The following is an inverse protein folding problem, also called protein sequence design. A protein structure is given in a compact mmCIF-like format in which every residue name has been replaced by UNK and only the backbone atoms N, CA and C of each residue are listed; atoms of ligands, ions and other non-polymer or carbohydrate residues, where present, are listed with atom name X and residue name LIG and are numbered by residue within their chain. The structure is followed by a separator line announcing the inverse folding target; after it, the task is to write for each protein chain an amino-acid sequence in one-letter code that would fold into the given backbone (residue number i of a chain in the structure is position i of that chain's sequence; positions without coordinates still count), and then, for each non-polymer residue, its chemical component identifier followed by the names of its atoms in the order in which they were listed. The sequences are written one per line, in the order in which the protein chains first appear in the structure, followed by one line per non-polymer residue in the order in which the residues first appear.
data_IF_128354573456
#
_entry.id   IF_128354573456
#
_cell.length_a   1.000
_cell.length_b   1.000
_cell.length_c   1.000
_cell.angle_alpha   90.00
_cell.angle_beta   90.00
_cell.angle_gamma   90.00
#
_symmetry.space_group_name_H-M   'P 1'
#
loop_
_entity.id
_entity.type
_entity.pdbx_description
1 polymer ?
#
# COMPACT_ATOMS: atom_id res chain seq x y z
N UNK A 1 -19.10 -16.40 15.16
CA UNK A 1 -17.51 -17.32 15.71
C UNK A 1 -17.47 -18.23 15.20
N UNK A 2 -16.11 -18.32 14.62
CA UNK A 2 -15.41 -19.35 14.68
C UNK A 2 -14.46 -20.76 15.57
N UNK A 3 -14.18 -21.61 15.19
CA UNK A 3 -13.46 -22.61 16.11
C UNK A 3 -11.92 -22.77 16.06
N UNK A 4 -11.19 -23.57 16.54
CA UNK A 4 -9.78 -23.41 16.15
C UNK A 4 -8.96 -24.12 15.46
N UNK A 5 -9.89 -24.13 13.93
CA UNK A 5 -9.67 -24.46 12.59
C UNK A 5 -9.39 -23.12 11.77
N UNK A 6 -8.45 -23.48 11.04
CA UNK A 6 -9.19 -22.44 9.32
C UNK A 6 -10.70 -22.19 8.92
N UNK A 7 -10.49 -21.14 8.89
CA UNK A 7 -12.28 -21.37 8.60
C UNK A 7 -12.80 -20.01 7.58
N UNK A 8 -13.56 -20.12 7.16
CA UNK A 8 -14.01 -18.88 5.86
C UNK A 8 -15.41 -18.18 6.76
N UNK A 9 -15.52 -16.94 7.49
CA UNK A 9 -16.48 -16.51 8.42
C UNK A 9 -17.06 -15.77 7.57
N UNK A 10 -18.71 -15.09 7.37
CA UNK A 10 -19.09 -14.40 6.46
C UNK A 10 -19.66 -13.37 7.40
N UNK A 11 -20.04 -11.92 7.01
CA UNK A 11 -20.42 -11.01 7.89
C UNK A 11 -22.20 -11.28 6.87
N UNK A 12 -23.31 -10.34 7.38
CA UNK A 12 -23.93 -9.49 6.67
C UNK A 12 -24.08 -8.19 6.06
N UNK A 13 -24.85 -7.60 5.63
CA UNK A 13 -24.89 -6.19 5.77
C UNK A 13 -25.16 -5.22 6.54
N UNK A 14 -25.09 -5.63 7.90
CA UNK A 14 -25.37 -4.96 8.81
C UNK A 14 -23.74 -4.97 9.72
N UNK A 15 -23.81 -4.40 11.21
CA UNK A 15 -22.91 -4.69 12.10
C UNK A 15 -22.76 -5.91 12.57
N UNK A 16 -21.69 -6.63 12.76
CA UNK A 16 -21.38 -7.74 12.86
C UNK A 16 -20.09 -7.69 14.23
N UNK A 17 -20.51 -8.75 14.90
CA UNK A 17 -19.11 -9.15 15.77
C UNK A 17 -18.67 -10.85 15.37
N UNK A 18 -17.27 -10.74 14.53
CA UNK A 18 -16.93 -11.92 13.99
C UNK A 18 -15.69 -12.49 14.92
N UNK A 19 -15.44 -13.65 15.35
CA UNK A 19 -14.11 -13.96 15.96
C UNK A 19 -14.01 -15.20 15.60
N UNK A 20 -12.77 -15.24 14.81
CA UNK A 20 -11.76 -16.54 14.43
C UNK A 20 -11.03 -17.59 15.68
N UNK A 21 -10.94 -16.85 16.39
CA UNK A 21 -10.14 -17.69 17.91
C UNK A 21 -8.88 -18.14 17.30
N UNK A 22 -8.67 -19.32 16.76
CA UNK A 22 -7.13 -20.05 16.49
C UNK A 22 -7.37 -20.32 15.13
N UNK A 23 -6.32 -20.45 14.26
CA UNK A 23 -6.15 -20.78 13.04
C UNK A 23 -6.09 -19.71 11.95
N UNK A 24 -6.23 -19.99 10.77
CA UNK A 24 -5.67 -18.51 9.93
C UNK A 24 -6.89 -18.22 9.19
N UNK A 25 -7.97 -18.02 9.38
CA UNK A 25 -9.63 -17.35 9.22
C UNK A 25 -9.47 -16.34 7.86
N UNK A 26 -10.31 -16.83 7.74
CA UNK A 26 -10.70 -15.69 6.50
C UNK A 26 -12.38 -14.79 6.73
N UNK A 27 -12.17 -13.41 6.94
CA UNK A 27 -13.42 -12.74 7.28
C UNK A 27 -13.56 -12.16 6.00
N UNK A 28 -15.08 -12.42 5.61
CA UNK A 28 -15.47 -11.95 4.22
C UNK A 28 -15.89 -10.56 4.86
N UNK A 29 -15.49 -9.54 4.71
CA UNK A 29 -16.26 -8.18 4.60
C UNK A 29 -17.10 -7.27 3.73
N UNK A 30 -18.22 -7.07 4.45
CA UNK A 30 -19.38 -6.24 3.76
C UNK A 30 -19.84 -4.83 4.23
N UNK A 31 -20.48 -4.75 4.00
CA UNK A 31 -21.12 -3.38 4.37
C UNK A 31 -21.83 -3.84 6.09
N UNK A 32 -21.78 -2.30 6.75
CA UNK A 32 -21.51 -2.45 8.13
C UNK A 32 -20.78 -2.03 8.96
N UNK A 33 -20.69 -1.75 10.20
CA UNK A 33 -19.27 -1.12 10.95
C UNK A 33 -18.86 -2.88 11.85
N UNK A 34 -18.49 -3.17 11.31
CA UNK A 34 -18.32 -4.83 11.81
C UNK A 34 -16.95 -4.87 12.81
N UNK A 35 -16.75 -5.74 13.82
CA UNK A 35 -15.67 -5.97 14.27
C UNK A 35 -15.58 -7.19 14.01
N UNK A 36 -14.04 -7.75 13.62
CA UNK A 36 -13.13 -8.24 12.93
C UNK A 36 -11.91 -8.76 14.24
N UNK A 37 -11.98 -9.82 14.81
CA UNK A 37 -11.12 -10.80 15.79
C UNK A 37 -10.78 -12.03 15.28
N UNK A 38 -9.33 -11.77 14.59
CA UNK A 38 -8.85 -13.03 14.14
C UNK A 38 -8.19 -13.86 15.30
N UNK A 39 -7.23 -13.77 15.65
CA UNK A 39 -7.02 -14.57 16.86
C UNK A 39 -5.71 -14.76 16.69
N UNK A 40 -5.70 -16.25 17.06
CA UNK A 40 -3.96 -16.65 17.21
C UNK A 40 -4.10 -17.67 15.77
N UNK A 41 -2.62 -17.07 14.53
CA UNK A 41 -3.52 -17.43 13.48
C UNK A 41 -2.44 -16.48 12.58
N UNK A 42 -2.54 -16.32 10.77
CA UNK A 42 -2.24 -15.44 10.28
C UNK A 42 -4.16 -14.90 9.44
N UNK A 43 -4.60 -14.18 10.01
CA UNK A 43 -6.36 -13.87 9.85
C UNK A 43 -6.20 -13.05 8.60
N UNK A 44 -7.26 -12.79 7.84
CA UNK A 44 -7.52 -12.07 6.90
C UNK A 44 -8.78 -11.40 6.44
N UNK A 45 -8.87 -10.78 6.52
CA UNK A 45 -10.42 -9.33 6.09
C UNK A 45 -9.77 -9.44 4.46
N UNK A 46 -11.30 -9.93 3.74
CA UNK A 46 -11.59 -9.75 2.22
C UNK A 46 -12.88 -9.23 2.21
N UNK A 47 -12.75 -8.01 1.62
CA UNK A 47 -13.85 -7.21 1.24
C UNK A 47 -14.08 -7.68 -0.43
N UNK A 48 -14.65 -9.10 -0.58
CA UNK A 48 -15.14 -9.23 -1.55
C UNK A 48 -16.28 -8.98 -2.40
N UNK A 49 -17.39 -7.81 -1.85
CA UNK A 49 -18.36 -6.93 -2.56
C UNK A 49 -17.05 -5.66 -3.13
N UNK A 50 -18.02 -5.34 -4.39
CA UNK A 50 -16.95 -4.20 -4.99
C UNK A 50 -17.53 -2.67 -4.53
N UNK A 51 -16.39 -1.45 -4.24
CA UNK A 51 -16.99 -0.03 -3.92
C UNK A 51 -17.60 0.14 -4.66
N UNK A 52 -19.04 0.05 -5.25
CA UNK A 52 -20.02 0.83 -5.97
C UNK A 52 -19.83 2.65 -6.08
N UNK A 53 -18.59 3.03 -6.50
CA UNK A 53 -18.55 4.60 -7.00
C UNK A 53 -17.79 5.22 -6.23
N UNK A 54 -16.81 4.62 -5.50
CA UNK A 54 -16.33 5.47 -4.05
C UNK A 54 -14.94 4.72 -3.94
N UNK A 55 -14.25 5.74 -2.79
CA UNK A 55 -12.64 4.86 -2.22
C UNK A 55 -13.21 3.57 -1.12
N UNK A 56 -12.63 2.78 -1.36
CA UNK A 56 -12.11 2.04 -0.56
C UNK A 56 -11.33 2.40 0.55
N UNK A 57 -11.26 2.69 1.92
CA UNK A 57 -10.58 2.80 3.04
C UNK A 57 -10.26 2.42 4.16
N UNK A 58 -9.18 1.17 3.61
CA UNK A 58 -9.19 0.33 4.84
C UNK A 58 -7.95 0.63 5.95
N UNK A 59 -8.97 1.67 7.08
CA UNK A 59 -7.97 1.43 8.02
C UNK A 59 -7.95 1.11 9.43
N UNK A 60 -6.58 0.08 9.64
CA UNK A 60 -6.96 -1.01 10.37
C UNK A 60 -6.90 -0.73 12.06
N UNK A 61 -6.27 0.54 11.88
CA UNK A 61 -5.98 1.46 13.29
C UNK A 61 -6.91 2.45 13.94
N UNK A 62 -8.15 2.67 13.19
CA UNK A 62 -8.97 3.88 13.01
C UNK A 62 -10.04 3.19 12.20
N UNK A 63 -10.89 2.76 13.07
CA UNK A 63 -12.49 2.20 12.94
C UNK A 63 -13.35 3.60 12.12
N UNK A 64 -12.94 4.63 12.59
CA UNK A 64 -13.42 6.31 11.94
C UNK A 64 -13.24 6.31 10.99
N UNK A 65 -11.83 6.39 10.16
CA UNK A 65 -11.26 6.33 9.09
C UNK A 65 -11.60 6.05 7.89
N UNK A 66 -12.22 4.27 8.12
CA UNK A 66 -12.93 3.93 7.00
C UNK A 66 -13.85 4.26 5.95
N UNK A 67 -13.45 3.48 5.06
CA UNK A 67 -14.77 4.40 3.76
C UNK A 67 -15.02 3.01 2.68
N UNK A 68 -16.44 3.60 2.38
CA UNK A 68 -17.01 2.80 1.47
C UNK A 68 -17.19 1.03 2.43
N UNK A 69 -17.31 -0.12 1.54
CA UNK A 69 -17.43 -1.05 2.59
C UNK A 69 -16.92 -1.02 4.27
N UNK A 70 -15.52 -1.02 4.60
CA UNK A 70 -14.77 -0.73 5.75
C UNK A 70 -15.09 0.40 6.41
N UNK A 71 -16.10 1.02 6.55
CA UNK A 71 -16.73 2.55 6.86
C UNK A 71 -17.13 2.42 8.58
N UNK A 72 -16.43 2.32 9.75
CA UNK A 72 -16.92 2.14 10.87
C UNK A 72 -15.98 0.82 11.52
N UNK A 73 -15.42 -0.26 10.57
CA UNK A 73 -14.56 -1.54 10.72
C UNK A 73 -13.74 -1.24 11.59
N UNK A 74 -13.53 -2.45 13.01
CA UNK A 74 -12.86 -2.59 13.75
C UNK A 74 -11.87 -3.95 13.60
N UNK A 75 -10.66 -3.96 13.83
CA UNK A 75 -9.39 -5.20 13.47
C UNK A 75 -8.81 -5.06 14.12
N UNK A 76 -8.90 -6.12 15.05
CA UNK A 76 -8.29 -6.94 16.17
C UNK A 76 -7.37 -8.08 15.52
N UNK A 77 -6.07 -8.17 15.81
CA UNK A 77 -5.73 -9.32 14.98
C UNK A 77 -5.64 -9.70 13.90
N UNK A 78 -5.51 -8.97 13.04
CA UNK A 78 -5.77 -9.44 11.27
C UNK A 78 -4.68 -8.67 10.73
N UNK A 79 -3.70 -9.91 10.15
CA UNK A 79 -2.32 -9.44 9.45
C UNK A 79 -2.54 -9.86 8.11
N UNK A 80 -3.44 -9.87 7.19
CA UNK A 80 -4.04 -9.82 5.70
C UNK A 80 -5.06 -8.98 5.41
N UNK A 81 -5.00 -8.37 4.07
CA UNK A 81 -5.66 -7.57 3.49
C UNK A 81 -5.97 -7.41 2.17
N UNK A 82 -7.20 -8.48 1.99
CA UNK A 82 -7.45 -8.48 0.57
C UNK A 82 -8.58 -7.02 0.05
N UNK A 83 -8.15 -6.20 -0.36
CA UNK A 83 -9.77 -5.13 -1.31
C UNK A 83 -10.47 -6.06 -2.60
N UNK A 84 -11.54 -5.33 -2.63
CA UNK A 84 -12.32 -6.01 -3.67
C UNK A 84 -11.01 -4.97 -5.31
N UNK A 85 -11.72 -5.81 -6.74
CA UNK A 85 -10.86 -5.20 -7.80
C UNK A 85 -11.57 -3.10 -7.57
N UNK A 86 -10.88 -2.57 -8.40
CA UNK A 86 -11.03 -1.28 -8.40
C UNK A 86 -10.65 -0.09 -7.04
N UNK A 87 -10.15 -0.82 -6.32
CA UNK A 87 -9.48 0.27 -5.27
C UNK A 87 -9.21 1.28 -5.83
N UNK A 88 -9.01 1.90 -4.76
CA UNK A 88 -7.74 3.63 -5.08
C UNK A 88 -6.91 3.74 -4.33
N UNK A 89 -7.10 3.03 -2.98
CA UNK A 89 -6.30 3.58 -1.73
C UNK A 89 -6.37 2.21 -0.48
N UNK A 90 -4.79 1.89 -0.26
CA UNK A 90 -5.16 0.41 1.00
C UNK A 90 -3.87 0.83 2.00
N UNK A 91 -4.22 1.26 3.22
CA UNK A 91 -3.20 1.12 4.44
C UNK A 91 -3.50 -0.18 4.90
N UNK A 92 -2.11 -0.46 5.63
CA UNK A 92 -1.58 -1.58 6.48
C UNK A 92 -2.38 -0.78 7.90
N UNK A 93 -1.72 -1.80 8.89
CA UNK A 93 -1.89 -1.55 10.49
C UNK A 93 -0.06 -1.00 10.53
N UNK A 94 0.10 -0.74 12.20
CA UNK A 94 1.52 -0.50 12.91
C UNK A 94 2.28 -1.96 12.76
N UNK A 95 1.57 -2.97 12.83
CA UNK A 95 2.21 -4.72 12.19
C UNK A 95 2.79 -5.34 11.66
N UNK A 96 3.45 -6.31 11.13
CA UNK A 96 3.67 -6.75 10.08
C UNK A 96 2.51 -7.55 9.15
N UNK A 97 2.11 -6.81 8.14
CA UNK A 97 0.85 -6.83 7.03
C UNK A 97 1.26 -7.50 5.38
N UNK A 98 0.28 -8.12 5.50
CA UNK A 98 0.04 -9.03 3.58
C UNK A 98 -1.06 -8.24 3.11
N UNK A 99 -0.20 -7.15 2.17
CA UNK A 99 -1.01 -6.60 1.49
C UNK A 99 -1.63 -7.07 0.28
N UNK A 100 -2.51 -7.53 -0.30
CA UNK A 100 -2.83 -7.59 -1.80
C UNK A 100 -3.82 -6.52 -2.71
N UNK A 101 -3.22 -5.52 -2.96
CA UNK A 101 -4.12 -4.37 -3.30
C UNK A 101 -4.84 -5.24 -4.99
N UNK A 102 -4.25 -5.66 -5.56
CA UNK A 102 -5.43 -6.47 -7.36
C UNK A 102 -4.76 -6.13 -8.33
N UNK A 103 -5.99 -5.09 -8.59
CA UNK A 103 -6.33 -4.80 -10.18
C UNK A 103 -6.78 -2.79 -10.45
N UNK A 104 -5.94 -2.52 -10.22
CA UNK A 104 -6.10 -1.13 -10.49
C UNK A 104 -5.36 -0.04 -10.26
N UNK A 105 -5.12 1.20 -10.23
CA UNK A 105 -4.44 2.26 -10.53
C UNK A 105 -4.48 2.94 -8.38
N UNK A 106 -3.92 1.88 -7.56
CA UNK A 106 -4.36 1.75 -6.30
C UNK A 106 -2.77 2.56 -5.91
N UNK A 107 -3.33 3.68 -4.33
CA UNK A 107 -2.08 4.03 -3.83
C UNK A 107 -1.83 2.61 -1.98
N UNK A 108 -1.09 2.52 -2.15
CA UNK A 108 -0.66 1.90 -0.94
C UNK A 108 0.47 2.31 0.04
N UNK A 109 -0.14 2.22 0.93
CA UNK A 109 0.92 2.21 2.25
C UNK A 109 0.91 1.33 3.09
N UNK A 110 1.92 0.76 3.73
CA UNK A 110 2.07 -0.37 4.56
C UNK A 110 2.11 -0.04 5.90
N UNK A 111 2.85 1.47 5.99
CA UNK A 111 2.84 2.26 7.38
C UNK A 111 4.02 1.83 7.88
N UNK A 112 4.30 0.77 9.12
CA UNK A 112 4.90 0.56 10.54
C UNK A 112 5.20 -1.16 10.32
N UNK A 113 5.70 -1.66 10.33
CA UNK A 113 5.86 -2.95 10.15
C UNK A 113 6.82 -3.53 9.35
N UNK A 114 7.32 -5.06 9.33
CA UNK A 114 8.37 -5.21 8.42
C UNK A 114 6.67 -5.97 6.95
N UNK A 115 6.34 -5.20 5.93
CA UNK A 115 5.17 -5.32 5.27
C UNK A 115 5.41 -6.23 4.26
N UNK A 116 4.45 -7.45 3.63
CA UNK A 116 4.48 -7.90 2.12
C UNK A 116 3.34 -7.39 1.40
N UNK A 117 3.93 -6.64 0.46
CA UNK A 117 3.03 -5.83 -0.52
C UNK A 117 2.61 -5.90 -1.57
N UNK A 118 1.70 -6.90 -2.51
CA UNK A 118 1.54 -6.38 -3.73
C UNK A 118 0.62 -5.94 -4.30
N UNK A 119 1.00 -4.68 -5.05
CA UNK A 119 0.02 -3.33 -5.24
C UNK A 119 -1.09 -4.26 -6.85
N UNK A 120 -0.14 -5.65 -7.52
CA UNK A 120 -1.06 -5.75 -8.86
C UNK A 120 -0.46 -5.13 -9.78
N UNK A 121 -2.03 -5.49 -10.94
CA UNK A 121 -1.63 -4.83 -12.41
C UNK A 121 -2.97 -3.17 -12.11
N UNK A 122 -1.70 -2.41 -12.40
CA UNK A 122 -2.37 -0.69 -12.89
C UNK A 122 -0.98 0.04 -12.56
N UNK A 123 -1.75 1.36 -12.84
CA UNK A 123 -0.05 2.34 -12.12
C UNK A 123 -0.34 2.79 -10.99
N UNK A 124 -0.02 1.74 -9.91
CA UNK A 124 0.32 1.80 -8.52
C UNK A 124 1.77 2.82 -7.92
N UNK A 125 0.84 3.64 -6.62
CA UNK A 125 1.59 4.21 -5.56
C UNK A 125 1.80 3.52 -4.50
N UNK A 126 3.00 2.87 -4.55
CA UNK A 126 4.03 1.86 -3.28
C UNK A 126 4.43 2.88 -2.33
N UNK A 127 4.68 2.76 -1.22
CA UNK A 127 5.00 3.04 0.17
C UNK A 127 4.90 1.92 1.46
N UNK A 128 6.31 1.65 1.46
CA UNK A 128 6.35 0.01 2.35
C UNK A 128 6.15 0.96 4.11
N UNK A 129 6.77 2.04 3.71
CA UNK A 129 6.67 2.64 5.26
C UNK A 129 8.02 2.15 6.08
N UNK A 130 8.31 2.17 7.46
CA UNK A 130 9.05 1.87 8.57
C UNK A 130 8.93 0.62 8.79
N UNK A 131 10.19 0.10 8.29
CA UNK A 131 10.74 -1.57 8.52
C UNK A 131 11.01 -1.60 7.31
N UNK A 132 11.42 -3.29 7.52
CA UNK A 132 11.92 -4.03 6.01
C UNK A 132 10.71 -4.41 5.40
N UNK A 133 10.32 -3.89 4.68
CA UNK A 133 9.58 -4.68 3.68
C UNK A 133 9.71 -4.89 2.38
N UNK A 134 9.16 -5.97 2.09
CA UNK A 134 9.11 -6.83 0.55
C UNK A 134 7.94 -6.22 -0.19
N UNK A 135 8.52 -5.59 -1.59
CA UNK A 135 7.22 -5.02 -2.23
C UNK A 135 7.44 -5.68 -3.82
N UNK A 136 6.27 -5.95 -4.22
CA UNK A 136 5.78 -6.24 -5.66
C UNK A 136 4.84 -5.35 -6.48
N UNK A 137 5.09 -5.03 -7.56
CA UNK A 137 3.91 -3.86 -8.49
C UNK A 137 3.39 -4.94 -9.99
N UNK A 138 3.91 -6.23 -10.32
CA UNK A 138 3.55 -6.44 -11.14
C UNK A 138 3.46 -5.97 -12.65
N UNK A 139 2.52 -5.11 -13.21
CA UNK A 139 2.26 -4.69 -14.21
C UNK A 139 1.72 -3.71 -14.29
N UNK A 140 2.62 -2.15 -14.98
CA UNK A 140 2.23 -0.98 -15.17
C UNK A 140 3.28 0.31 -14.65
N UNK A 141 2.50 1.25 -14.49
CA UNK A 141 3.89 2.47 -14.90
C UNK A 141 3.65 2.62 -12.99
N UNK A 142 4.29 2.13 -12.20
CA UNK A 142 4.41 2.18 -10.81
C UNK A 142 5.37 3.18 -10.43
N UNK A 143 5.35 3.64 -8.95
CA UNK A 143 6.09 4.38 -8.23
C UNK A 143 6.20 4.15 -7.05
N UNK A 144 7.13 3.65 -5.92
CA UNK A 144 7.86 3.41 -5.02
C UNK A 144 7.98 4.69 -4.27
N UNK A 145 7.35 5.17 -3.25
CA UNK A 145 7.03 6.30 -2.91
C UNK A 145 8.01 6.14 -1.06
N UNK A 146 7.92 7.54 -0.62
CA UNK A 146 8.21 7.76 1.19
C UNK A 146 8.93 6.65 1.95
N UNK A 147 10.17 6.07 0.96
CA UNK A 147 10.83 5.50 2.11
C UNK A 147 11.31 6.09 3.38
N UNK A 148 11.09 5.37 4.41
CA UNK A 148 11.30 5.31 5.98
C UNK A 148 12.78 4.43 6.22
N UNK A 149 13.20 5.42 7.22
CA UNK A 149 14.43 4.38 7.35
C UNK A 149 14.25 3.40 8.15
N UNK A 150 15.02 1.83 7.55
CA UNK A 150 14.93 0.96 8.07
C UNK A 150 16.21 0.63 8.48
N UNK A 151 16.45 -0.73 9.54
CA UNK A 151 17.97 -1.24 9.79
C UNK A 151 18.32 -2.23 7.85
N UNK A 152 17.15 -2.75 7.28
CA UNK A 152 17.87 -3.41 6.75
C UNK A 152 16.96 -3.28 5.25
N UNK A 153 16.39 -1.94 5.36
CA UNK A 153 16.19 -0.83 4.09
C UNK A 153 14.44 -2.12 3.56
N UNK A 154 13.93 -1.67 2.15
CA UNK A 154 13.28 -2.15 1.41
C UNK A 154 13.85 -3.06 0.50
N UNK A 155 12.45 -4.18 0.26
CA UNK A 155 13.22 -5.19 -1.11
C UNK A 155 12.28 -4.50 -2.15
N UNK A 156 12.33 -4.12 -3.45
CA UNK A 156 11.65 -4.60 -4.53
C UNK A 156 12.14 -5.53 -5.40
N UNK A 157 11.13 -6.46 -5.45
CA UNK A 157 11.37 -7.93 -6.11
C UNK A 157 10.97 -7.80 -7.70
N UNK A 158 10.55 -6.82 -8.69
CA UNK A 158 9.76 -7.20 -10.06
C UNK A 158 10.17 -5.65 -10.45
N UNK A 159 10.69 -4.45 -10.09
CA UNK A 159 10.77 -3.03 -10.29
C UNK A 159 11.33 -3.69 -11.95
N UNK A 160 10.36 -2.95 -12.93
CA UNK A 160 10.67 -3.17 -14.37
C UNK A 160 11.37 -1.82 -14.56
N UNK A 161 12.64 -1.60 -14.89
CA UNK A 161 13.27 -0.26 -15.55
C UNK A 161 12.66 0.39 -17.01
N UNK A 162 12.32 1.42 -16.57
CA UNK A 162 11.78 2.48 -17.68
C UNK A 162 10.12 2.22 -17.89
N UNK A 163 9.71 1.42 -17.26
CA UNK A 163 8.28 1.83 -16.58
C UNK A 163 8.26 2.32 -15.40
N UNK A 164 9.03 1.57 -14.42
CA UNK A 164 8.25 2.08 -12.91
C UNK A 164 9.48 3.41 -12.34
N UNK A 165 8.79 3.69 -11.38
CA UNK A 165 9.84 4.84 -10.79
C UNK A 165 10.24 5.15 -9.32
N UNK A 166 10.95 5.36 -8.82
CA UNK A 166 11.63 5.68 -7.81
C UNK A 166 11.43 6.87 -6.92
N UNK A 167 10.36 7.33 -6.06
CA UNK A 167 10.37 8.46 -5.84
C UNK A 167 11.34 9.09 -4.14
N UNK A 168 12.32 9.58 -4.47
CA UNK A 168 13.07 9.97 -3.24
C UNK A 168 12.64 11.21 -2.64
N UNK A 169 11.54 11.70 -2.91
CA UNK A 169 11.27 12.94 -2.45
C UNK A 169 11.32 13.29 -0.55
N UNK A 170 11.35 14.28 -0.08
CA UNK A 170 12.28 14.77 1.14
C UNK A 170 12.96 14.11 2.07
N UNK A 171 14.26 13.53 1.17
CA UNK A 171 15.99 13.34 1.42
C UNK A 171 16.54 14.40 1.50
N UNK A 172 16.16 15.91 0.88
CA UNK A 172 16.81 16.80 0.78
C UNK A 172 17.82 16.25 -0.65
N UNK A 173 17.45 15.45 -1.71
CA UNK A 173 18.83 14.89 -2.89
C UNK A 173 18.06 16.30 -3.61
N UNK A 174 19.35 16.85 -4.22
CA UNK A 174 19.31 17.77 -4.79
C UNK A 174 19.79 17.59 -6.24
N UNK A 175 20.02 18.47 -7.58
CA UNK A 175 21.30 17.66 -8.60
C UNK A 175 22.20 17.87 -8.47
N UNK A 176 22.89 18.53 -7.49
CA UNK A 176 24.07 18.31 -6.88
C UNK A 176 25.11 17.19 -6.40
N UNK A 177 23.78 16.34 -5.93
CA UNK A 177 24.43 15.26 -5.16
C UNK A 177 25.18 14.23 -5.73
N UNK A 178 26.00 13.85 -5.62
CA UNK A 178 27.42 13.32 -6.49
C UNK A 178 26.82 12.00 -7.30
N UNK A 179 26.07 11.16 -6.77
CA UNK A 179 25.23 10.22 -7.37
C UNK A 179 24.18 10.15 -7.87
N UNK A 180 23.56 11.22 -7.70
CA UNK A 180 22.29 11.89 -8.67
C UNK A 180 22.56 12.53 -9.94
N UNK A 181 23.85 13.20 -10.28
CA UNK A 181 24.60 13.08 -11.48
C UNK A 181 25.09 11.92 -12.29
N UNK A 182 25.31 11.16 -11.51
CA UNK A 182 26.03 9.69 -12.30
C UNK A 182 24.91 8.57 -12.41
N UNK A 183 24.07 9.08 -11.85
CA UNK A 183 22.38 8.54 -12.69
C UNK A 183 22.26 8.66 -13.93
N UNK A 184 22.93 7.92 -14.62
CA UNK A 184 22.17 8.43 -16.02
C UNK A 184 20.85 7.41 -16.87
N UNK A 185 19.57 7.70 -16.35
CA UNK A 185 18.83 7.20 -16.77
C UNK A 185 18.44 7.32 -18.43
N UNK A 186 19.69 6.63 -19.81
CA UNK A 186 19.49 6.62 -21.23
C UNK A 186 18.71 6.10 -21.82
N UNK A 187 17.65 6.27 -21.72
CA UNK A 187 16.55 5.37 -22.35
C UNK A 187 15.26 5.10 -21.43
N UNK A 188 14.81 4.10 -21.54
CA UNK A 188 13.78 3.18 -20.77
C UNK A 188 14.25 2.88 -19.17
N UNK A 189 15.02 3.51 -19.16
CA UNK A 189 15.53 3.47 -17.18
C UNK A 189 14.87 3.62 -16.39
N UNK A 190 15.21 3.44 -15.39
CA UNK A 190 14.36 4.10 -13.33
C UNK A 190 14.18 5.28 -13.73
N UNK A 191 13.18 5.59 -13.93
CA UNK A 191 12.63 7.21 -13.12
C UNK A 191 13.15 7.47 -11.79
N UNK A 192 14.23 8.21 -11.58
CA UNK A 192 13.96 8.51 -10.09
C UNK A 192 13.94 9.91 -10.10
N UNK A 193 12.64 10.48 -9.31
CA UNK A 193 11.86 11.33 -8.74
C UNK A 193 12.58 12.00 -8.10
N UNK A 194 12.76 13.12 -7.41
CA UNK A 194 14.14 14.13 -6.48
C UNK A 194 13.47 15.39 -6.11
N UNK A 195 13.37 15.51 -5.28
CA UNK A 195 13.00 17.06 -4.55
C UNK A 195 13.42 18.21 -5.63
N UNK A 196 12.14 18.63 -6.36
CA UNK A 196 12.38 19.57 -6.93
C UNK A 196 13.40 20.90 -6.07
N UNK A 197 14.47 20.78 -6.99
CA UNK A 197 15.02 22.35 -6.86
C UNK A 197 14.02 23.52 -6.70
N UNK A 198 13.27 24.38 -5.79
CA UNK A 198 13.16 25.10 -6.14
C UNK A 198 13.61 26.13 -7.21
N UNK A 199 12.56 26.30 -8.23
CA UNK A 199 13.09 27.01 -9.46
C UNK A 199 12.71 28.16 -8.98
N UNK A 200 13.87 28.85 -8.92
CA UNK A 200 14.14 30.40 -8.69
C UNK A 200 15.11 30.71 -9.36
N UNK A 201 15.62 30.80 -10.99
CA UNK A 201 16.93 31.24 -11.60
C UNK A 201 16.49 30.74 -13.11
N UNK A 202 15.51 31.49 -13.79
CA UNK A 202 15.43 32.23 -14.70
C UNK A 202 16.29 32.01 -16.25
N UNK A 203 15.40 31.00 -16.73
CA UNK A 203 15.86 31.16 -18.40
C UNK A 203 16.09 32.71 -18.59
N UNK A 204 17.36 32.92 -18.48
CA UNK A 204 17.79 33.55 -18.85
C UNK A 204 18.56 33.77 -20.29
N UNK A 205 17.34 33.88 -21.74
CA UNK A 205 17.20 33.90 -22.75
C UNK A 205 19.31 34.77 -22.96
N UNK A 206 19.62 34.05 -23.18
CA UNK A 206 21.29 34.76 -23.85
C UNK A 206 21.18 35.24 -25.29
N UNK A 207 21.00 36.30 -25.61
CA UNK A 207 20.72 37.12 -26.66
C UNK A 207 22.29 37.40 -27.28
N UNK A 208 22.18 36.60 -28.71
CA UNK A 208 23.56 36.70 -29.18
C UNK A 208 23.66 38.08 -30.01
N UNK A 209 24.77 39.12 -29.10
CA UNK A 209 25.60 39.67 -30.17
C UNK A 209 27.10 39.58 -30.14
#
# INVERSE_FOLDING_TARGET
MGSNDAEIIRGADNADYMLGRRGDDIFLGRGGADTFGGGDGVDAVWYDQGVTGGTLLIELNSSSRGKGEAAGDTYVSIERLVPPNGVGYVLGTPGRDFILARNSDDLVDGRVGDDLIDAGAGADRIAGGRGSNFLTDSAGGDAFVDFAAAKDGDSIADFQSGEDALELLGFGLTENDWFVNSVVANGRGPQIVRDASTCVGALRSGRRG
#
